data_IF_323349847089
#
_entry.id   IF_323349847089
#
_cell.length_a   1.000
_cell.length_b   1.000
_cell.length_c   1.000
_cell.angle_alpha   90.00
_cell.angle_beta   90.00
_cell.angle_gamma   90.00
#
_symmetry.space_group_name_H-M   'P 1'
#
loop_
_entity.id
_entity.type
_entity.pdbx_description
1 polymer ?
#
# COMPACT_ATOMS: atom_id res chain seq x y z
N UNK A 1 10.95 15.84 6.11
CA UNK A 1 9.90 16.14 6.40
C UNK A 1 9.69 14.97 7.36
N UNK A 2 8.49 15.55 8.57
CA UNK A 2 7.71 14.75 8.96
C UNK A 2 6.41 15.32 9.58
N UNK A 3 5.72 14.87 7.95
CA UNK A 3 4.37 14.82 8.49
C UNK A 3 3.86 14.05 9.06
N UNK A 4 3.69 13.37 10.24
CA UNK A 4 3.35 11.93 10.59
C UNK A 4 1.23 12.80 11.59
N UNK A 5 0.81 11.61 11.47
CA UNK A 5 -0.54 11.96 11.81
C UNK A 5 -0.82 11.93 13.37
N UNK A 6 -0.24 12.06 14.17
CA UNK A 6 -0.07 11.25 15.67
C UNK A 6 -1.10 11.21 16.14
N UNK A 7 -1.88 10.37 16.47
CA UNK A 7 -3.14 10.39 16.98
C UNK A 7 -4.65 10.73 17.41
N UNK A 8 -4.84 10.98 15.55
CA UNK A 8 -6.52 11.61 15.63
C UNK A 8 -7.28 10.87 15.33
N UNK A 9 -8.02 10.36 16.13
CA UNK A 9 -9.80 9.74 15.73
C UNK A 9 -10.30 10.30 14.32
N UNK A 10 -10.62 8.91 13.52
CA UNK A 10 -11.21 9.06 11.98
C UNK A 10 -10.07 9.35 10.87
N UNK A 11 -8.69 8.88 11.40
CA UNK A 11 -7.71 8.89 10.27
C UNK A 11 -7.68 7.54 9.56
N UNK A 12 -8.12 7.95 8.35
CA UNK A 12 -8.41 7.11 7.17
C UNK A 12 -6.36 6.87 5.86
N UNK A 13 -6.19 5.68 5.57
CA UNK A 13 -5.37 5.73 4.71
C UNK A 13 -5.31 4.79 4.19
N UNK A 14 -4.67 5.29 2.39
CA UNK A 14 -4.90 4.54 1.20
C UNK A 14 -3.70 4.24 0.57
N UNK A 15 -3.03 3.01 0.43
CA UNK A 15 -2.08 3.15 0.01
C UNK A 15 -2.35 2.29 -1.20
N UNK A 16 -1.68 2.60 -2.22
CA UNK A 16 -1.62 1.87 -3.38
C UNK A 16 -0.16 1.81 -4.26
N UNK A 17 -0.18 0.70 -4.62
CA UNK A 17 1.09 0.21 -5.66
C UNK A 17 0.49 -1.02 -6.55
N UNK A 18 1.06 -0.10 -7.72
CA UNK A 18 0.05 -1.60 -8.81
C UNK A 18 1.10 -1.12 -9.84
N UNK A 19 1.54 -1.70 -10.90
CA UNK A 19 2.22 -1.88 -12.28
C UNK A 19 1.47 -3.18 -13.25
N UNK A 20 1.14 -2.73 -14.27
CA UNK A 20 0.95 -3.84 -15.55
C UNK A 20 1.72 -4.54 -16.09
N UNK A 21 2.02 -5.70 -15.32
CA UNK A 21 3.08 -6.99 -15.76
C UNK A 21 2.71 -7.21 -17.32
N UNK A 22 4.14 -7.24 -18.21
CA UNK A 22 3.70 -8.08 -19.23
C UNK A 22 3.65 -9.92 -19.41
N UNK A 23 3.05 -10.06 -20.39
CA UNK A 23 2.58 -11.49 -20.37
C UNK A 23 4.14 -12.56 -19.69
N UNK A 24 5.21 -12.11 -20.55
CA UNK A 24 6.57 -12.74 -19.79
C UNK A 24 6.62 -12.61 -18.48
N UNK A 25 6.80 -11.46 -17.55
CA UNK A 25 6.79 -11.74 -16.28
C UNK A 25 5.47 -12.13 -15.48
N UNK A 26 4.55 -12.50 -15.80
CA UNK A 26 3.08 -13.16 -15.60
C UNK A 26 3.33 -14.74 -15.93
N UNK A 27 3.93 -15.31 -16.91
CA UNK A 27 4.43 -16.44 -16.98
C UNK A 27 5.92 -16.76 -15.93
N UNK A 28 6.84 -16.00 -16.53
CA UNK A 28 8.28 -16.28 -16.19
C UNK A 28 8.79 -15.94 -14.58
N UNK A 29 8.67 -14.74 -14.04
CA UNK A 29 8.58 -14.02 -13.00
C UNK A 29 8.54 -14.77 -11.78
N UNK A 30 9.78 -14.77 -10.83
CA UNK A 30 9.51 -15.74 -9.26
C UNK A 30 8.53 -15.28 -8.59
N UNK A 31 7.97 -13.95 -8.88
CA UNK A 31 7.06 -13.60 -7.96
C UNK A 31 5.47 -13.99 -8.18
N UNK A 32 5.81 -15.27 -9.55
CA UNK A 32 4.22 -15.62 -9.92
C UNK A 32 4.20 -17.18 -9.52
N UNK A 33 5.49 -17.31 -8.83
CA UNK A 33 5.77 -18.79 -8.78
C UNK A 33 5.74 -19.25 -7.30
N UNK A 34 4.70 -20.22 -7.32
CA UNK A 34 4.30 -20.45 -5.60
C UNK A 34 5.32 -21.13 -4.94
N UNK A 35 6.40 -21.49 -5.35
CA UNK A 35 8.06 -22.27 -5.20
C UNK A 35 9.23 -21.30 -4.60
N UNK A 36 8.84 -20.04 -5.27
CA UNK A 36 9.89 -19.13 -4.82
C UNK A 36 9.07 -17.78 -4.37
N UNK A 37 8.97 -16.71 -4.67
CA UNK A 37 8.35 -15.52 -4.34
C UNK A 37 6.78 -15.79 -3.87
N UNK A 38 6.53 -16.68 -3.54
CA UNK A 38 5.20 -17.02 -3.14
C UNK A 38 4.14 -15.96 -2.65
N UNK A 39 4.28 -15.01 -2.36
CA UNK A 39 3.42 -14.02 -2.04
C UNK A 39 2.81 -12.71 -3.00
N UNK A 40 3.54 -13.14 -3.98
CA UNK A 40 3.20 -12.53 -5.13
C UNK A 40 2.67 -11.14 -5.25
N UNK A 41 1.94 -10.22 -5.54
CA UNK A 41 1.80 -9.01 -5.33
C UNK A 41 1.44 -8.01 -4.31
N UNK A 42 1.27 -9.44 -2.94
CA UNK A 42 1.16 -8.83 -1.68
C UNK A 42 2.46 -8.74 -1.08
N UNK A 43 3.66 -9.61 -0.98
CA UNK A 43 4.92 -9.83 -0.87
C UNK A 43 5.66 -8.63 -1.55
N UNK A 44 5.13 -8.45 -2.96
CA UNK A 44 6.28 -7.22 -3.51
C UNK A 44 5.53 -5.81 -3.20
N UNK A 45 4.75 -5.73 -4.13
CA UNK A 45 4.06 -4.30 -4.13
C UNK A 45 3.11 -4.12 -2.70
N UNK A 46 2.59 -5.13 -2.16
CA UNK A 46 1.87 -4.64 -0.85
C UNK A 46 3.01 -4.64 0.12
N UNK A 47 4.44 -4.75 0.12
CA UNK A 47 4.91 -4.69 1.47
C UNK A 47 5.36 -3.42 1.55
N UNK A 48 5.34 -2.35 0.39
CA UNK A 48 6.00 -0.79 0.04
C UNK A 48 4.33 -0.02 0.80
N UNK A 49 3.24 -0.71 0.69
CA UNK A 49 1.79 -0.09 1.49
C UNK A 49 1.90 -0.72 2.77
N UNK A 50 2.45 -1.42 2.97
CA UNK A 50 1.73 -2.09 4.45
C UNK A 50 3.02 -1.06 5.55
N UNK A 51 4.33 -1.07 4.54
CA UNK A 51 5.30 -0.18 5.44
C UNK A 51 4.60 1.15 5.56
N UNK A 52 4.17 2.00 4.39
CA UNK A 52 4.02 3.63 4.54
C UNK A 52 2.75 3.30 5.27
N UNK A 53 2.07 2.84 5.67
CA UNK A 53 0.60 2.65 6.33
C UNK A 53 0.88 2.39 7.84
N UNK A 54 2.26 1.53 8.55
CA UNK A 54 2.70 1.22 9.62
C UNK A 54 3.47 2.60 9.90
N UNK A 55 4.74 3.05 8.95
CA UNK A 55 4.80 4.48 9.08
C UNK A 55 4.39 5.63 9.63
N UNK A 56 3.02 5.47 8.93
CA UNK A 56 1.87 6.70 9.15
C UNK A 56 1.19 6.62 10.24
N UNK A 57 1.27 5.43 11.31
CA UNK A 57 0.53 5.05 12.40
C UNK A 57 1.74 5.22 13.72
N UNK A 58 2.58 5.17 13.07
CA UNK A 58 3.91 5.43 14.15
C UNK A 58 4.60 4.28 14.17
N UNK A 59 4.41 2.97 13.42
CA UNK A 59 4.78 1.73 13.65
C UNK A 59 3.59 0.66 14.74
N UNK A 60 2.78 1.41 14.81
CA UNK A 60 1.64 0.67 15.69
C UNK A 60 0.61 -0.44 15.03
N UNK A 61 1.36 -1.89 15.05
CA UNK A 61 0.34 -2.82 14.42
C UNK A 61 -1.06 -2.70 14.67
N UNK A 62 -1.97 -2.98 13.36
CA UNK A 62 -3.60 -3.23 13.55
C UNK A 62 -3.45 -4.73 14.72
N UNK A 63 -5.19 -4.37 14.79
CA UNK A 63 -5.45 -5.68 15.71
C UNK A 63 -5.66 -6.59 14.89
N UNK A 64 -6.46 -6.01 13.75
CA UNK A 64 -7.17 -6.74 12.89
C UNK A 64 -6.87 -6.45 11.13
N UNK A 65 -6.98 -8.05 10.55
CA UNK A 65 -6.81 -7.48 8.77
C UNK A 65 -7.60 -8.08 8.47
N UNK A 66 -8.86 -7.40 7.70
CA UNK A 66 -9.57 -7.88 6.92
C UNK A 66 -9.56 -8.16 5.42
N UNK A 67 -9.30 -9.35 4.92
CA UNK A 67 -9.15 -9.14 3.20
C UNK A 67 -10.67 -9.73 2.53
N UNK A 68 -10.92 -8.95 1.39
CA UNK A 68 -11.52 -8.78 0.56
C UNK A 68 -11.36 -10.45 -0.06
N UNK A 69 -12.69 -10.85 -0.34
CA UNK A 69 -13.05 -12.62 -1.01
C UNK A 69 -12.22 -12.63 -2.63
N UNK A 70 -11.67 -11.30 -2.99
CA UNK A 70 -11.17 -11.22 -4.18
C UNK A 70 -9.35 -11.11 -4.48
N UNK A 71 -8.70 -12.00 -3.62
CA UNK A 71 -7.17 -12.63 -3.60
C UNK A 71 -7.06 -13.40 -5.04
N UNK A 72 -6.29 -12.89 -5.53
CA UNK A 72 -4.99 -13.35 -6.63
C UNK A 72 -4.13 -13.09 -5.97
N UNK A 73 -2.74 -14.27 -6.78
CA UNK A 73 -1.36 -14.42 -6.25
C UNK A 73 -0.96 -12.85 -7.23
N UNK A 74 -1.87 -12.18 -8.30
CA UNK A 74 -1.55 -11.38 -8.99
C UNK A 74 -1.94 -9.91 -8.86
N UNK A 75 -3.23 -9.80 -7.77
CA UNK A 75 -4.05 -8.41 -7.49
C UNK A 75 -4.47 -8.93 -6.55
N UNK A 76 -4.31 -8.00 -5.54
CA UNK A 76 -5.41 -8.20 -3.88
C UNK A 76 -5.50 -6.57 -3.79
N UNK A 77 -7.32 -6.85 -3.66
CA UNK A 77 -8.31 -5.79 -3.51
C UNK A 77 -8.20 -5.59 -2.40
N UNK A 78 -7.74 -4.46 -1.89
CA UNK A 78 -8.40 -3.53 -0.47
C UNK A 78 -8.47 -4.41 0.74
N UNK A 79 -7.24 -5.15 1.46
CA UNK A 79 -7.76 -5.61 2.83
C UNK A 79 -7.63 -4.54 3.63
N UNK A 80 -8.75 -4.24 4.74
CA UNK A 80 -8.75 -3.44 5.78
C UNK A 80 -7.89 -3.65 7.19
N UNK A 81 -7.17 -2.98 7.60
CA UNK A 81 -6.34 -2.98 8.60
C UNK A 81 -6.93 -2.15 9.93
N UNK A 82 -7.41 -2.42 11.31
CA UNK A 82 -7.87 -1.81 11.79
C UNK A 82 -7.42 -1.43 13.28
N UNK A 83 -7.60 -0.42 13.91
CA UNK A 83 -6.87 -0.17 15.07
C UNK A 83 -8.11 0.32 16.52
N UNK A 84 -7.60 -0.58 17.41
CA UNK A 84 -8.92 0.19 18.34
C UNK A 84 -9.06 1.78 18.93
N UNK A 85 -8.14 2.42 18.46
CA UNK A 85 -8.57 4.23 18.41
C UNK A 85 -9.41 4.45 17.13
N UNK A 86 -9.80 3.17 16.67
CA UNK A 86 -11.15 3.41 15.15
C UNK A 86 -10.09 4.04 14.29
N UNK A 87 -9.24 4.35 14.21
CA UNK A 87 -7.92 4.05 12.51
C UNK A 87 -8.46 3.06 12.01
N UNK A 88 -8.71 3.47 10.34
CA UNK A 88 -8.24 2.24 9.32
C UNK A 88 -7.32 2.72 8.56
N UNK A 89 -7.21 1.31 7.98
CA UNK A 89 -5.94 1.69 6.52
C UNK A 89 -6.55 0.64 5.81
N UNK A 90 -6.28 0.95 4.12
CA UNK A 90 -6.54 -0.12 3.08
C UNK A 90 -5.20 -0.12 2.58
N UNK A 91 -4.87 -0.95 1.70
CA UNK A 91 -3.90 -1.61 0.50
C UNK A 91 -4.74 -1.82 -0.81
N UNK A 92 -3.79 -1.59 -1.60
CA UNK A 92 -4.44 -2.16 -2.93
C UNK A 92 -3.29 -2.36 -3.59
N UNK A 93 -2.60 -3.33 -4.18
CA UNK A 93 -1.89 -4.05 -4.65
C UNK A 93 -1.76 -5.15 -5.78
N UNK A 94 -1.51 -4.96 -7.31
CA UNK A 94 -1.66 -5.49 -8.52
C UNK A 94 -0.20 -5.36 -8.92
N UNK A 95 -0.15 -6.66 -9.98
CA UNK A 95 0.49 -6.84 -11.57
C UNK A 95 -0.10 -6.89 -12.72
N UNK A 96 -1.44 -6.06 -12.37
CA UNK A 96 -2.60 -6.01 -13.41
C UNK A 96 -3.10 -4.84 -13.66
N UNK A 97 -2.72 -3.79 -12.81
CA UNK A 97 -3.43 -2.26 -13.21
C UNK A 97 -2.19 -1.14 -13.27
N UNK A 98 -2.63 -0.74 -14.23
CA UNK A 98 -1.27 0.87 -14.67
C UNK A 98 0.01 1.08 -13.27
N UNK A 99 0.82 1.47 -13.67
CA UNK A 99 1.43 2.12 -12.90
C UNK A 99 1.22 3.07 -11.49
N UNK A 100 1.34 3.10 -10.61
CA UNK A 100 0.30 3.77 -9.37
C UNK A 100 1.20 3.30 -7.96
N UNK A 101 1.77 4.38 -7.64
CA UNK A 101 2.16 4.79 -6.13
C UNK A 101 2.08 5.45 -5.27
N UNK A 102 0.91 5.28 -4.86
CA UNK A 102 0.51 6.46 -3.74
C UNK A 102 0.03 6.34 -2.91
N UNK A 103 -0.18 7.29 -1.95
CA UNK A 103 -0.54 7.50 -0.26
C UNK A 103 -1.65 8.71 -0.47
N UNK A 104 -3.02 8.42 0.25
CA UNK A 104 -3.53 9.07 0.78
C UNK A 104 -3.83 9.15 2.52
N UNK A 105 -3.75 10.14 2.68
CA UNK A 105 -3.71 9.95 4.47
C UNK A 105 -4.84 11.25 4.55
N UNK A 106 -5.88 11.07 5.34
CA UNK A 106 -6.69 11.63 5.72
C UNK A 106 -6.73 11.97 7.38
N UNK A 107 -7.03 12.91 8.02
CA UNK A 107 -6.98 12.64 8.99
C UNK A 107 -7.65 14.15 9.71
N UNK A 108 -7.96 14.62 10.68
CA UNK A 108 -9.08 15.56 11.20
C UNK A 108 -8.93 17.10 11.04
N UNK A 109 -7.34 17.47 10.40
CA UNK A 109 -6.46 18.36 10.58
C UNK A 109 -5.71 18.98 9.21
N UNK A 110 -6.39 17.77 8.13
CA UNK A 110 -5.78 17.81 7.29
C UNK A 110 -5.53 16.50 6.42
N UNK A 111 -5.05 16.81 5.46
CA UNK A 111 -4.97 15.14 4.51
C UNK A 111 -3.05 15.58 3.93
N UNK A 112 -2.74 14.69 3.44
CA UNK A 112 -1.32 14.18 2.82
C UNK A 112 -1.59 13.29 1.56
N UNK A 113 -1.26 14.02 0.54
CA UNK A 113 -1.00 12.74 -0.53
C UNK A 113 0.42 13.09 -1.55
N UNK A 114 0.74 12.01 -1.49
CA UNK A 114 1.82 11.49 -2.29
C UNK A 114 1.28 10.09 -3.47
N UNK A 115 2.47 10.55 -4.55
CA UNK A 115 2.05 10.55 -5.79
C UNK A 115 3.01 9.00 -6.47
N UNK A 116 3.79 9.24 -5.65
CA UNK A 116 5.58 8.64 -5.93
C UNK A 116 6.19 8.19 -5.16
N UNK A 117 5.66 7.41 -4.04
CA UNK A 117 5.79 7.46 -2.32
C UNK A 117 7.09 6.10 -2.94
N UNK A 118 7.33 5.00 -3.47
CA UNK A 118 7.79 4.01 -3.64
C UNK A 118 9.20 4.79 -4.78
N UNK A 119 8.88 5.06 -6.11
CA UNK A 119 9.94 5.49 -6.73
C UNK A 119 9.66 6.86 -6.97
N UNK A 120 9.96 7.85 -6.68
CA UNK A 120 9.91 9.33 -7.04
C UNK A 120 10.14 9.68 -8.07
N UNK A 121 9.20 10.67 -8.77
CA UNK A 121 9.08 11.30 -10.18
C UNK A 121 10.58 11.83 -10.60
N UNK A 122 11.22 12.59 -9.13
CA UNK A 122 12.62 13.30 -10.04
C UNK A 122 13.48 12.79 -8.68
N UNK A 123 14.48 12.27 -8.61
CA UNK A 123 15.85 11.89 -8.33
C UNK A 123 16.15 12.85 -6.55
N UNK A 124 15.46 13.85 -6.60
CA UNK A 124 15.39 14.91 -5.38
C UNK A 124 14.71 15.37 -4.75
N UNK A 125 13.32 15.26 -5.21
CA UNK A 125 11.66 15.41 -4.94
C UNK A 125 11.14 14.43 -5.18
N UNK A 126 10.43 14.33 -3.80
CA UNK A 126 8.81 13.60 -4.23
C UNK A 126 7.66 14.78 -3.48
N UNK A 127 7.04 14.42 -4.33
CA UNK A 127 5.51 15.04 -5.05
C UNK A 127 4.50 15.04 -3.83
N UNK A 128 4.14 15.95 -3.04
CA UNK A 128 2.99 16.43 -2.16
C UNK A 128 1.90 17.15 -2.50
N UNK A 129 0.92 16.77 -2.55
CA UNK A 129 -0.01 18.25 -2.55
C UNK A 129 -0.82 18.17 -1.14
#
# INVERSE_FOLDING_TARGET
MRFVCWGQVGFLIHATFTFAADQDFLENDIRVKPDLDALGALGDAGWYCARAILWANDFNLPKSVTALPYLTKRALSYPALHWDDGKVATLHCSFLANLTMTIVASGTKGSLHLNDFVIPFEEKQVWVH
#
